data_IF_209853993255
#
_entry.id   IF_209853993255
#
_cell.length_a   1.000
_cell.length_b   1.000
_cell.length_c   1.000
_cell.angle_alpha   90.00
_cell.angle_beta   90.00
_cell.angle_gamma   90.00
#
_symmetry.space_group_name_H-M   'P 1'
#
loop_
_entity.id
_entity.type
_entity.pdbx_description
1 polymer ?
#
# COMPACT_ATOMS: atom_id res chain seq x y z
N UNK A 1 5.15 -21.16 10.76
CA UNK A 1 5.94 -19.70 10.88
C UNK A 1 7.84 -19.76 11.49
N UNK A 2 8.22 -19.59 9.77
CA UNK A 2 9.23 -18.47 10.50
C UNK A 2 8.78 -17.24 10.66
N UNK A 3 8.23 -16.54 11.47
CA UNK A 3 8.27 -15.08 11.64
C UNK A 3 9.12 -14.41 10.97
N UNK A 4 9.25 -13.06 10.87
CA UNK A 4 9.86 -12.40 10.26
C UNK A 4 10.94 -12.41 11.72
N UNK A 5 12.32 -13.24 11.41
CA UNK A 5 13.15 -13.29 12.39
C UNK A 5 14.09 -11.85 12.55
N UNK A 6 14.69 -12.10 13.84
CA UNK A 6 15.50 -10.94 14.18
C UNK A 6 15.75 -10.28 13.11
N UNK A 7 16.80 -11.42 12.30
CA UNK A 7 17.93 -10.87 11.15
C UNK A 7 16.85 -10.23 9.88
N UNK A 8 15.50 -10.72 9.58
CA UNK A 8 14.69 -10.08 8.52
C UNK A 8 14.53 -8.96 9.34
N UNK A 9 13.72 -8.61 9.99
CA UNK A 9 13.76 -7.36 10.68
C UNK A 9 15.15 -6.30 10.56
N UNK A 10 15.93 -6.99 11.15
CA UNK A 10 17.34 -6.23 10.67
C UNK A 10 17.57 -5.12 9.50
N UNK A 11 17.09 -6.38 8.70
CA UNK A 11 17.50 -6.20 7.28
C UNK A 11 16.50 -5.24 6.44
N UNK A 12 15.16 -5.27 6.92
CA UNK A 12 14.39 -4.22 6.92
C UNK A 12 14.58 -2.49 7.52
N UNK A 13 15.08 -2.63 8.88
CA UNK A 13 15.77 -1.76 9.09
C UNK A 13 16.96 -1.11 8.81
N UNK A 14 17.76 -2.11 8.02
CA UNK A 14 19.25 -1.10 7.31
C UNK A 14 18.22 -1.21 6.01
N UNK A 15 17.18 -1.54 5.17
CA UNK A 15 17.00 -0.77 4.14
C UNK A 15 16.01 0.07 3.99
N UNK A 16 15.07 0.28 5.40
CA UNK A 16 14.38 1.31 5.70
C UNK A 16 14.71 2.84 5.73
N UNK A 17 16.15 2.62 6.15
CA UNK A 17 17.22 3.49 6.24
C UNK A 17 17.95 4.38 4.87
N UNK A 18 18.56 2.97 4.58
CA UNK A 18 19.12 2.87 2.95
C UNK A 18 18.78 2.41 2.25
N UNK A 19 17.66 2.22 1.41
CA UNK A 19 17.23 1.18 0.23
C UNK A 19 18.70 1.12 -0.52
N UNK A 20 19.83 1.75 -1.09
CA UNK A 20 20.58 1.17 -1.77
C UNK A 20 22.12 0.65 -0.72
N UNK A 21 21.63 0.05 0.68
CA UNK A 21 22.75 0.15 1.30
C UNK A 21 23.35 -1.24 0.23
N UNK A 22 24.82 -0.80 0.58
CA UNK A 22 25.57 -2.46 -0.15
C UNK A 22 25.24 -4.00 0.58
N UNK A 23 24.82 -5.19 -0.12
CA UNK A 23 24.60 -6.46 0.24
C UNK A 23 25.60 -6.75 1.38
N UNK A 24 26.78 -6.73 1.18
CA UNK A 24 28.05 -6.26 1.94
C UNK A 24 27.96 -5.88 3.87
N UNK A 25 27.19 -4.49 3.45
CA UNK A 25 27.00 -3.64 4.55
C UNK A 25 26.24 -4.84 5.73
N UNK A 26 25.38 -4.76 4.44
CA UNK A 26 24.02 -5.95 5.39
C UNK A 26 25.06 -7.22 6.44
N UNK A 27 25.42 -7.57 5.46
CA UNK A 27 25.70 -8.81 5.74
C UNK A 27 26.82 -8.89 6.85
N UNK A 28 27.44 -7.65 7.05
CA UNK A 28 28.21 -7.11 8.35
C UNK A 28 27.56 -7.39 9.06
N UNK A 29 26.34 -6.32 9.20
CA UNK A 29 25.22 -5.99 10.16
C UNK A 29 24.67 -7.50 11.17
N UNK A 30 24.11 -8.20 10.00
CA UNK A 30 23.34 -9.31 10.56
C UNK A 30 24.00 -10.71 10.26
N UNK A 31 25.53 -10.77 10.31
CA UNK A 31 25.97 -11.70 10.33
C UNK A 31 25.83 -12.98 9.40
N UNK A 32 25.76 -12.42 8.21
CA UNK A 32 25.14 -13.38 7.24
C UNK A 32 25.82 -13.56 5.98
N UNK A 33 26.05 -14.13 4.92
CA UNK A 33 26.38 -14.28 3.89
C UNK A 33 26.14 -13.17 2.67
N UNK A 34 27.04 -11.83 2.18
CA UNK A 34 26.01 -11.49 1.34
C UNK A 34 24.78 -12.22 0.33
N UNK A 35 25.07 -13.59 -0.52
CA UNK A 35 24.25 -14.53 -0.60
C UNK A 35 23.23 -14.49 0.15
N UNK A 36 23.12 -14.90 1.31
CA UNK A 36 22.66 -15.32 1.67
C UNK A 36 20.84 -14.37 2.49
N UNK A 37 21.97 -12.67 2.61
CA UNK A 37 21.39 -11.57 2.46
C UNK A 37 20.57 -11.11 1.58
N UNK A 38 20.91 -11.39 -0.02
CA UNK A 38 20.46 -11.11 -1.47
C UNK A 38 19.20 -11.97 -0.99
N UNK A 39 19.22 -13.81 -0.73
CA UNK A 39 18.11 -14.33 -0.99
C UNK A 39 16.43 -14.39 0.31
N UNK A 40 17.18 -13.75 1.01
CA UNK A 40 16.13 -13.51 2.30
C UNK A 40 15.47 -12.02 1.81
N UNK A 41 16.12 -10.46 1.11
CA UNK A 41 15.67 -9.71 0.88
C UNK A 41 14.56 -10.40 -0.34
N UNK A 42 15.43 -11.18 -1.32
CA UNK A 42 14.10 -11.28 -2.70
C UNK A 42 13.10 -12.26 -2.17
N UNK A 43 13.08 -13.27 -0.90
CA UNK A 43 11.75 -13.54 -0.10
C UNK A 43 11.06 -12.71 0.15
N UNK A 44 11.28 -11.49 0.92
CA UNK A 44 10.58 -10.53 1.11
C UNK A 44 9.50 -9.62 0.36
N UNK A 45 10.52 -9.66 -0.39
CA UNK A 45 9.68 -9.32 -1.89
C UNK A 45 8.75 -10.42 -2.54
N UNK A 46 8.65 -10.86 -2.66
CA UNK A 46 8.29 -12.30 -3.21
C UNK A 46 7.08 -12.46 -2.53
N UNK A 47 7.11 -12.00 -0.46
CA UNK A 47 6.23 -12.78 0.54
C UNK A 47 5.48 -11.39 0.37
N UNK A 48 5.52 -10.15 -0.50
CA UNK A 48 4.89 -8.62 -0.71
C UNK A 48 4.96 -7.59 0.69
N UNK A 49 5.91 -8.29 2.05
CA UNK A 49 6.36 -7.31 2.78
C UNK A 49 7.48 -6.10 2.60
N UNK A 50 8.20 -6.59 1.36
CA UNK A 50 8.97 -5.55 0.57
C UNK A 50 8.03 -5.12 -0.95
N UNK A 51 7.07 -4.15 -0.52
CA UNK A 51 6.27 -3.73 -2.01
C UNK A 51 6.87 -3.34 -2.87
N UNK A 52 7.73 -2.85 -2.48
CA UNK A 52 8.47 -1.72 -3.23
C UNK A 52 10.05 -1.33 -2.36
N UNK A 53 11.21 -1.03 -3.38
CA UNK A 53 12.38 0.12 -3.81
C UNK A 53 11.87 1.68 -3.93
N UNK A 54 11.85 2.68 -3.98
CA UNK A 54 11.36 3.98 -4.37
C UNK A 54 12.67 4.27 -3.46
N UNK A 55 11.76 6.32 -4.33
CA UNK A 55 12.81 7.57 -3.91
C UNK A 55 11.86 8.45 -2.46
N UNK A 56 12.00 8.40 -1.58
CA UNK A 56 11.60 9.48 -1.21
C UNK A 56 12.02 11.28 -1.79
N UNK A 57 11.11 12.04 -2.65
CA UNK A 57 11.15 12.73 -2.81
C UNK A 57 10.44 14.01 -1.89
N UNK A 58 11.63 15.28 -1.19
CA UNK A 58 11.15 16.45 -0.94
C UNK A 58 10.25 17.19 -1.83
N UNK A 59 8.80 17.11 -2.29
CA UNK A 59 7.74 17.38 -3.00
C UNK A 59 8.18 19.24 -2.95
N UNK A 60 8.98 19.67 -1.35
CA UNK A 60 8.64 20.95 -1.39
C UNK A 60 9.68 21.96 -2.08
N UNK A 61 10.28 21.04 -3.00
CA UNK A 61 11.69 21.29 -3.81
C UNK A 61 11.24 21.39 -5.16
N UNK A 62 10.09 20.82 -5.60
CA UNK A 62 9.50 20.36 -6.69
C UNK A 62 8.58 21.83 -7.03
N UNK A 63 8.45 21.92 -8.30
CA UNK A 63 7.77 23.09 -8.93
C UNK A 63 6.12 22.32 -9.27
N UNK A 64 5.28 23.04 -8.62
CA UNK A 64 3.85 22.55 -8.87
C UNK A 64 2.99 22.22 -8.00
N UNK A 65 1.96 22.83 -8.20
CA UNK A 65 0.64 23.04 -7.19
C UNK A 65 0.94 23.58 -5.51
N UNK A 66 0.00 23.61 -5.01
CA UNK A 66 -0.22 23.80 -3.43
C UNK A 66 -0.32 22.86 -2.54
N UNK A 67 0.45 22.18 -1.84
CA UNK A 67 0.06 20.84 -1.29
C UNK A 67 -1.45 20.95 -0.51
N UNK A 68 -2.20 20.30 -0.66
CA UNK A 68 -3.19 20.19 0.24
C UNK A 68 -3.82 18.77 0.40
N UNK A 69 -4.13 18.96 1.84
CA UNK A 69 -5.33 17.44 2.72
C UNK A 69 -6.54 17.69 2.19
N UNK A 70 -7.21 17.12 1.03
CA UNK A 70 -8.51 17.07 0.97
C UNK A 70 -9.70 16.04 1.52
N UNK A 71 -10.25 15.97 2.53
CA UNK A 71 -11.29 14.86 3.12
C UNK A 71 -12.75 15.14 2.57
N UNK A 72 -13.07 14.21 1.91
CA UNK A 72 -14.28 13.97 0.95
C UNK A 72 -15.17 12.99 1.65
N UNK A 73 -16.58 13.44 2.41
CA UNK A 73 -17.73 12.55 3.29
C UNK A 73 -18.14 12.00 1.95
N UNK A 74 -17.97 10.96 1.20
CA UNK A 74 -18.55 9.84 0.21
C UNK A 74 -19.87 9.53 0.64
N UNK A 75 -21.05 9.70 0.22
CA UNK A 75 -21.67 8.48 -0.24
C UNK A 75 -21.52 6.91 -0.16
N UNK A 76 -21.69 5.99 0.63
CA UNK A 76 -20.91 4.98 0.95
C UNK A 76 -21.27 3.78 -0.56
N UNK A 77 -22.25 4.09 -0.97
CA UNK A 77 -22.13 3.66 -2.74
C UNK A 77 -21.50 3.99 -3.50
N UNK A 78 -20.44 5.33 -3.17
CA UNK A 78 -19.54 5.28 -4.23
C UNK A 78 -18.36 5.34 -3.43
N UNK A 79 -17.96 4.79 -2.60
CA UNK A 79 -16.43 5.16 -1.82
C UNK A 79 -15.62 4.53 -2.86
N UNK A 80 -16.11 3.35 -3.61
CA UNK A 80 -14.70 2.06 -4.53
C UNK A 80 -14.59 3.18 -5.22
N UNK A 81 -15.34 3.53 -6.12
CA UNK A 81 -15.24 4.34 -7.74
C UNK A 81 -14.69 5.41 -7.08
N UNK A 82 -15.01 6.52 -6.36
CA UNK A 82 -14.02 7.49 -5.68
C UNK A 82 -13.23 6.98 -5.72
N UNK A 83 -12.61 5.95 -4.67
CA UNK A 83 -11.15 5.79 -4.62
C UNK A 83 -10.07 5.23 -5.88
N UNK A 84 -11.35 4.49 -6.38
CA UNK A 84 -10.28 3.94 -7.69
C UNK A 84 -9.79 5.51 -9.05
N UNK A 85 -10.56 6.43 -8.86
CA UNK A 85 -10.82 7.47 -9.51
C UNK A 85 -9.41 8.42 -9.26
N UNK A 86 -9.39 8.74 -7.53
CA UNK A 86 -8.55 9.56 -6.92
C UNK A 86 -6.71 8.71 -7.22
N UNK A 87 -7.06 7.16 -7.10
CA UNK A 87 -5.75 6.28 -7.58
C UNK A 87 -5.14 6.44 -8.89
N UNK A 88 -5.78 7.20 -9.57
CA UNK A 88 -5.71 7.00 -10.90
C UNK A 88 -4.78 8.82 -11.56
N UNK A 89 -5.23 9.41 -10.29
CA UNK A 89 -4.60 10.74 -10.33
C UNK A 89 -3.57 11.27 -10.38
N UNK A 90 -2.57 11.75 -11.30
CA UNK A 90 -1.60 12.72 -11.05
C UNK A 90 -1.52 13.58 -9.97
N UNK A 91 -2.24 14.31 -9.51
CA UNK A 91 -2.13 15.26 -8.23
C UNK A 91 -1.77 14.46 -7.10
N UNK A 92 -2.68 13.04 -6.82
CA UNK A 92 -2.66 12.56 -5.83
C UNK A 92 -1.80 11.79 -5.59
N UNK A 93 -0.84 12.04 -4.25
CA UNK A 93 0.13 11.42 -3.52
C UNK A 93 0.08 10.48 -2.70
N UNK A 94 -0.79 10.67 -1.53
CA UNK A 94 -0.91 9.59 -0.88
C UNK A 94 -2.88 9.81 -0.76
N UNK A 95 -3.61 8.32 -0.53
CA UNK A 95 -4.98 7.97 -0.35
C UNK A 95 -5.59 7.08 0.54
N UNK A 96 -6.07 7.87 1.29
CA UNK A 96 -6.85 7.22 2.91
C UNK A 96 -8.20 6.20 2.64
N UNK A 97 -8.66 5.67 3.30
CA UNK A 97 -10.28 5.65 3.12
C UNK A 97 -10.35 4.60 4.52
N UNK A 98 -10.96 5.31 5.35
CA UNK A 98 -11.65 5.33 6.91
C UNK A 98 -12.57 4.28 6.52
N UNK A 99 -12.73 3.24 7.64
CA UNK A 99 -13.78 2.58 7.92
C UNK A 99 -15.00 2.43 7.83
N UNK A 100 -15.17 4.38 8.18
CA UNK A 100 -16.95 4.79 8.08
C UNK A 100 -16.79 5.25 6.32
N UNK A 101 -16.04 5.17 5.50
CA UNK A 101 -16.43 5.36 4.30
C UNK A 101 -15.54 7.31 4.08
N UNK A 102 -15.00 7.49 4.78
CA UNK A 102 -14.37 8.68 4.89
C UNK A 102 -13.10 8.68 3.79
N UNK A 103 -13.01 9.46 2.84
CA UNK A 103 -11.66 9.65 1.98
C UNK A 103 -11.09 11.09 2.00
N UNK A 104 -9.61 10.28 2.37
CA UNK A 104 -8.77 11.39 3.07
C UNK A 104 -7.43 11.50 1.41
N UNK A 105 -7.54 12.65 1.10
CA UNK A 105 -6.39 12.49 -0.04
C UNK A 105 -5.24 13.57 0.09
N UNK A 106 -3.96 13.35 0.35
CA UNK A 106 -2.65 14.24 0.08
C UNK A 106 -2.54 14.37 -1.58
N UNK A 107 -2.67 15.83 -1.62
CA UNK A 107 -2.42 16.05 -3.21
C UNK A 107 -1.87 17.56 -3.38
N UNK A 108 -1.45 17.85 -4.64
CA UNK A 108 -1.34 19.29 -4.96
C UNK A 108 -2.12 19.76 -5.92
N UNK A 109 -2.97 21.32 -5.36
CA UNK A 109 -3.77 22.08 -6.32
C UNK A 109 -3.06 23.33 -7.51
N UNK A 110 -3.39 23.47 -8.43
CA UNK A 110 -2.70 24.53 -8.62
C UNK A 110 -3.68 25.85 -8.37
N UNK A 111 -2.90 26.86 -9.24
CA UNK A 111 -3.45 28.28 -8.32
C UNK A 111 -4.84 28.54 -8.98
N UNK A 112 -5.90 27.71 -9.51
CA UNK A 112 -7.28 27.56 -9.80
C UNK A 112 -7.92 27.27 -8.89
N UNK A 113 -9.13 27.28 -8.99
CA UNK A 113 -10.65 27.02 -8.32
C UNK A 113 -10.67 25.82 -7.91
N UNK A 114 -9.68 25.76 -6.64
CA UNK A 114 -9.91 24.32 -5.63
C UNK A 114 -11.57 23.17 -6.11
N UNK A 115 -12.46 23.91 -6.06
CA UNK A 115 -13.55 23.49 -6.19
C UNK A 115 -13.83 22.43 -7.95
N UNK A 116 -13.09 23.04 -9.24
CA UNK A 116 -13.07 23.10 -10.48
C UNK A 116 -12.30 21.79 -10.67
N UNK A 117 -10.73 22.06 -9.87
CA UNK A 117 -9.81 21.19 -9.73
C UNK A 117 -10.38 19.87 -9.18
N UNK A 118 -11.30 19.51 -8.08
CA UNK A 118 -11.90 18.48 -6.94
C UNK A 118 -12.72 17.92 -8.22
N UNK A 119 -13.81 18.76 -8.71
CA UNK A 119 -14.50 17.93 -9.94
C UNK A 119 -13.54 17.35 -11.19
N UNK A 120 -12.59 17.72 -11.12
CA UNK A 120 -11.91 17.25 -12.40
C UNK A 120 -11.17 15.91 -11.78
N UNK A 121 -10.55 15.63 -10.32
CA UNK A 121 -10.47 14.45 -10.10
C UNK A 121 -11.78 13.57 -9.63
N UNK A 122 -12.74 13.84 -9.32
CA UNK A 122 -13.60 13.37 -8.75
C UNK A 122 -15.07 13.75 -8.70
N UNK A 123 -16.47 13.05 -9.56
CA UNK A 123 -17.80 13.53 -9.51
C UNK A 123 -18.15 13.62 -8.51
N UNK A 124 -18.00 15.39 -8.26
CA UNK A 124 -18.55 16.21 -6.74
C UNK A 124 -19.79 15.80 -6.19
N UNK A 125 -21.01 15.16 -7.39
CA UNK A 125 -22.26 14.82 -7.21
C UNK A 125 -22.24 13.89 -6.28
N UNK A 126 -21.52 12.97 -5.97
CA UNK A 126 -21.35 11.68 -5.12
C UNK A 126 -20.66 12.04 -3.71
N UNK A 127 -20.11 13.30 -3.42
CA UNK A 127 -19.19 13.71 -2.52
C UNK A 127 -20.39 14.32 -1.30
N UNK A 128 -20.76 14.24 -0.24
CA UNK A 128 -21.98 14.95 0.86
C UNK A 128 -21.24 16.02 1.10
N UNK A 129 -20.20 16.25 1.20
CA UNK A 129 -19.18 17.38 1.86
C UNK A 129 -17.51 17.33 1.31
N UNK A 130 -16.92 18.24 1.59
CA UNK A 130 -15.13 18.10 1.24
C UNK A 130 -14.67 19.43 1.93
N UNK A 131 -13.55 18.81 2.56
CA UNK A 131 -12.51 19.64 3.46
C UNK A 131 -11.39 19.96 2.90
N UNK A 132 -11.05 21.38 2.49
CA UNK A 132 -9.77 21.39 1.33
C UNK A 132 -8.68 22.06 3.43
N UNK A 133 -7.47 21.50 3.24
CA UNK A 133 -6.26 22.15 4.28
C UNK A 133 -5.02 22.32 3.90
N UNK A 134 -4.74 23.82 3.86
CA UNK A 134 -2.99 23.95 3.15
C UNK A 134 -2.49 22.88 4.01
N UNK A 135 -1.15 22.50 3.73
CA UNK A 135 -0.05 21.36 4.07
C UNK A 135 1.01 22.48 4.23
N UNK A 136 1.34 22.61 5.66
CA UNK A 136 2.53 23.20 5.80
C UNK A 136 4.26 22.42 5.18
N UNK A 137 3.78 21.29 5.86
CA UNK A 137 4.71 20.09 5.68
C UNK A 137 4.08 18.50 5.69
N UNK A 138 4.79 17.67 5.19
CA UNK A 138 4.42 16.26 4.92
C UNK A 138 5.72 15.62 5.50
N UNK A 139 5.95 14.81 6.19
CA UNK A 139 6.90 13.76 6.39
C UNK A 139 6.85 12.43 6.41
N UNK A 140 7.75 11.55 5.70
CA UNK A 140 7.40 10.55 5.82
C UNK A 140 8.60 9.18 6.42
N UNK A 141 8.07 8.50 7.61
CA UNK A 141 9.08 7.72 8.41
C UNK A 141 8.67 6.75 8.40
N UNK A 142 9.67 5.49 7.28
CA UNK A 142 9.43 4.23 7.02
C UNK A 142 9.83 3.95 8.59
N UNK A 143 8.67 3.48 9.29
CA UNK A 143 8.99 2.49 10.75
C UNK A 143 8.77 1.18 10.63
N UNK A 144 9.85 0.23 11.06
CA UNK A 144 9.37 -1.40 11.11
C UNK A 144 9.29 -1.60 12.55
N UNK A 145 9.10 -1.25 13.14
CA UNK A 145 9.07 -1.23 14.96
C UNK A 145 7.21 -1.60 14.72
N UNK A 146 6.76 -2.62 15.63
CA UNK A 146 5.08 -2.49 16.26
C UNK A 146 4.58 -3.54 16.07
N UNK A 147 4.22 -4.68 15.27
CA UNK A 147 3.67 -5.30 15.25
C UNK A 147 4.22 -6.85 14.38
N UNK A 148 4.38 -7.82 15.24
CA UNK A 148 5.08 -9.04 14.35
C UNK A 148 4.28 -9.36 13.32
N UNK A 149 4.55 -8.99 12.03
CA UNK A 149 4.53 -9.44 10.87
C UNK A 149 3.90 -11.13 10.61
N UNK A 150 2.55 -11.33 10.77
CA UNK A 150 2.10 -12.72 10.34
C UNK A 150 1.19 -12.21 9.20
N UNK A 151 1.91 -12.90 7.93
CA UNK A 151 1.06 -13.33 6.67
C UNK A 151 -0.60 -14.14 7.02
N UNK A 152 -1.66 -13.18 6.81
CA UNK A 152 -2.58 -14.00 7.48
C UNK A 152 -3.16 -14.85 6.23
N UNK A 153 -3.57 -15.80 6.00
CA UNK A 153 -4.55 -16.75 5.15
C UNK A 153 -5.87 -15.93 4.65
N UNK A 154 -5.88 -15.46 3.58
CA UNK A 154 -7.34 -14.96 2.64
C UNK A 154 -8.01 -15.51 3.16
N UNK A 155 -8.05 -16.73 3.39
CA UNK A 155 -9.14 -18.06 3.46
C UNK A 155 -9.80 -17.94 4.89
N UNK A 156 -9.00 -18.61 5.54
CA UNK A 156 -9.39 -19.08 6.65
C UNK A 156 -8.83 -18.01 8.38
N UNK A 157 -7.84 -17.15 7.61
CA UNK A 157 -7.41 -16.50 8.46
C UNK A 157 -6.26 -16.91 9.70
N UNK A 158 -5.80 -18.02 9.44
CA UNK A 158 -4.79 -18.49 9.52
C UNK A 158 -3.24 -18.17 9.36
N UNK A 159 -2.34 -17.87 10.22
CA UNK A 159 -0.95 -17.26 9.93
C UNK A 159 -0.04 -18.41 8.87
N UNK A 160 0.16 -17.67 8.07
CA UNK A 160 0.71 -18.72 6.66
C UNK A 160 2.10 -18.58 6.84
N UNK A 161 2.64 -19.50 6.66
CA UNK A 161 3.82 -20.07 6.77
C UNK A 161 4.84 -20.06 5.64
N UNK A 162 6.18 -20.41 5.64
CA UNK A 162 6.95 -20.79 4.28
C UNK A 162 6.59 -21.58 3.84
N UNK A 163 5.56 -22.63 3.83
CA UNK A 163 5.03 -23.61 2.94
C UNK A 163 3.78 -23.18 2.34
N UNK A 164 3.13 -21.94 2.86
CA UNK A 164 2.15 -21.28 1.95
C UNK A 164 2.34 -20.96 0.84
N UNK A 165 1.04 -20.74 0.15
CA UNK A 165 0.80 -19.97 -1.02
C UNK A 165 0.83 -18.53 -0.86
N UNK A 166 0.80 -18.17 -1.75
CA UNK A 166 1.19 -16.77 -3.02
C UNK A 166 0.30 -16.02 -4.16
N UNK A 167 -0.79 -15.51 -4.20
CA UNK A 167 -0.79 -15.56 -5.60
C UNK A 167 -1.65 -13.70 -5.53
N UNK A 168 -1.43 -13.44 -7.40
CA UNK A 168 -1.88 -12.42 -6.88
C UNK A 168 -3.44 -12.46 -8.05
N UNK A 169 -4.35 -12.12 -7.06
CA UNK A 169 -5.80 -12.54 -7.63
C UNK A 169 -6.81 -10.49 -7.92
N UNK A 170 -7.01 -10.13 -9.14
CA UNK A 170 -7.88 -9.24 -8.78
C UNK A 170 -6.41 -8.21 -9.04
N UNK A 171 -5.66 -8.14 -9.31
CA UNK A 171 -4.37 -6.99 -9.32
C UNK A 171 -3.83 -6.55 -7.56
N UNK A 172 -4.09 -7.68 -6.52
CA UNK A 172 -4.11 -7.52 -5.28
C UNK A 172 -3.67 -9.09 -5.19
N UNK A 173 -2.22 -9.11 -3.84
CA UNK A 173 -1.34 -10.20 -3.40
C UNK A 173 -1.93 -10.69 -2.92
N UNK A 174 -2.13 -12.15 -1.98
CA UNK A 174 -2.87 -12.63 -1.35
C UNK A 174 -1.98 -14.04 -0.54
N UNK A 175 -1.87 -14.33 0.63
CA UNK A 175 -1.52 -15.19 0.62
C UNK A 175 -2.38 -16.52 1.71
N UNK A 176 -1.76 -17.85 1.21
CA UNK A 176 -2.92 -19.17 1.73
C UNK A 176 -1.87 -19.61 2.56
N UNK A 177 -2.59 -20.07 3.55
CA UNK A 177 -1.68 -21.56 4.70
C UNK A 177 -1.67 -22.96 4.05
N UNK A 178 -2.12 -23.01 2.56
CA UNK A 178 -2.11 -24.28 1.97
C UNK A 178 -2.81 -24.30 0.83
N UNK A 179 -2.59 -24.63 -1.03
CA UNK A 179 -2.81 -24.86 -1.74
C UNK A 179 -4.67 -24.83 -1.81
N UNK A 180 -4.96 -26.10 -0.87
CA UNK A 180 -6.53 -26.02 -0.42
C UNK A 180 -6.88 -24.37 -0.44
N UNK A 181 -6.56 -23.92 0.44
CA UNK A 181 -6.87 -22.79 0.52
C UNK A 181 -6.83 -21.67 -0.48
N UNK A 182 -5.84 -21.35 -1.56
CA UNK A 182 -5.50 -20.65 -2.84
C UNK A 182 -7.24 -20.89 -3.88
N UNK A 183 -7.14 -22.41 -3.87
CA UNK A 183 -7.90 -22.78 -4.98
C UNK A 183 -9.31 -22.70 -4.23
N UNK A 184 -10.01 -22.84 -2.86
CA UNK A 184 -11.02 -21.92 -2.58
C UNK A 184 -11.60 -20.78 -2.66
N UNK A 185 -9.87 -19.88 -2.59
CA UNK A 185 -10.34 -18.46 -2.45
C UNK A 185 -10.89 -18.43 -4.12
N UNK A 186 -9.92 -18.71 -5.07
CA UNK A 186 -10.13 -18.76 -6.60
C UNK A 186 -11.72 -19.01 -6.89
N UNK A 187 -12.29 -20.16 -6.44
CA UNK A 187 -13.36 -20.46 -6.80
C UNK A 187 -14.36 -19.55 -6.20
N UNK A 188 -14.35 -18.90 -5.33
CA UNK A 188 -15.15 -17.96 -4.78
C UNK A 188 -15.07 -16.61 -5.36
N UNK A 189 -13.98 -16.19 -5.78
CA UNK A 189 -13.61 -15.00 -6.34
C UNK A 189 -14.13 -14.84 -7.45
N UNK A 190 -13.96 -16.09 -8.29
CA UNK A 190 -14.84 -16.01 -9.63
C UNK A 190 -15.97 -15.99 -9.74
N UNK A 191 -16.67 -16.51 -8.83
CA UNK A 191 -18.29 -16.52 -8.96
C UNK A 191 -18.69 -15.28 -8.31
N UNK A 192 -17.92 -14.29 -7.54
CA UNK A 192 -18.01 -12.73 -7.26
C UNK A 192 -17.92 -12.06 -8.40
N UNK A 193 -16.56 -12.17 -9.22
CA UNK A 193 -16.44 -11.67 -10.87
C UNK A 193 -17.54 -12.11 -11.79
N UNK A 194 -17.89 -13.02 -12.08
CA UNK A 194 -19.05 -13.84 -12.89
C UNK A 194 -20.59 -13.01 -12.11
N UNK A 195 -20.66 -13.13 -10.87
CA UNK A 195 -22.43 -12.35 -10.66
C UNK A 195 -22.12 -11.25 -11.04
N UNK A 196 -20.86 -10.19 -10.49
CA UNK A 196 -20.80 -8.98 -10.73
C UNK A 196 -20.85 -8.35 -12.44
N UNK A 197 -21.03 -8.77 -13.63
CA UNK A 197 -20.79 -8.99 -15.09
C UNK A 197 -22.26 -9.32 -15.44
N UNK A 198 -23.49 -9.62 -15.14
CA UNK A 198 -24.36 -10.29 -15.70
C UNK A 198 -25.55 -9.21 -15.13
N UNK A 199 -25.44 -8.18 -14.68
CA UNK A 199 -26.29 -6.97 -13.96
C UNK A 199 -25.38 -5.95 -15.08
#
# INVERSE_FOLDING_TARGET
MRALDETDLHILELLAEDARRPFSDISAEVGLSAPAVSDRIDRLREEGIIRRFTVDLDQSTLSGGTPVLVRLSVRPEFVDEVRDALRAADPVQHLFVAADGEVTTHARLDGGSVRAQLDELVDLSRVRDYEVSLVESAEWSPTVNGTGFALECAECGNTVTSEGESARIGGSLYHFCCSSCLGRFEDRYDRLEAGANDD
#
